data_IF_867818833873
#
_entry.id   IF_867818833873
#
_cell.length_a   1.000
_cell.length_b   1.000
_cell.length_c   1.000
_cell.angle_alpha   90.00
_cell.angle_beta   90.00
_cell.angle_gamma   90.00
#
_symmetry.space_group_name_H-M   'P 1'
#
loop_
_entity.id
_entity.type
_entity.pdbx_description
1 polymer ?
#
# COMPACT_ATOMS: atom_id res chain seq x y z
N UNK A 1 -30.99 9.58 14.99
CA UNK A 1 -29.78 10.41 15.15
C UNK A 1 -28.97 9.92 15.70
N UNK A 2 -27.69 9.18 15.64
CA UNK A 2 -26.58 8.58 16.25
C UNK A 2 -25.47 8.39 15.14
N UNK A 3 -25.18 9.38 15.23
CA UNK A 3 -23.73 9.71 14.13
C UNK A 3 -22.31 8.47 14.66
N UNK A 4 -22.70 7.38 14.09
CA UNK A 4 -21.09 6.49 14.17
C UNK A 4 -20.21 6.79 13.64
N UNK A 5 -19.05 6.86 13.78
CA UNK A 5 -17.97 7.87 13.62
C UNK A 5 -17.49 6.23 12.91
N UNK A 6 -17.70 6.68 11.50
CA UNK A 6 -16.98 6.02 10.69
C UNK A 6 -15.28 6.36 10.68
N UNK A 7 -14.60 5.23 11.46
CA UNK A 7 -13.41 4.94 11.70
C UNK A 7 -12.47 4.91 10.30
N UNK A 8 -11.64 5.92 9.83
CA UNK A 8 -10.97 6.00 8.78
C UNK A 8 -9.76 4.69 8.96
N UNK A 9 -9.65 3.79 8.10
CA UNK A 9 -8.59 2.47 7.71
C UNK A 9 -9.60 1.40 8.70
N UNK A 10 -9.71 0.62 7.14
CA UNK A 10 -10.32 -0.73 7.24
C UNK A 10 -11.06 -0.93 5.75
N UNK A 11 -10.28 -1.85 5.28
CA UNK A 11 -10.15 -3.04 4.46
C UNK A 11 -9.36 -4.13 4.88
N UNK A 12 -8.27 -4.14 5.96
CA UNK A 12 -7.78 -4.84 6.01
C UNK A 12 -6.12 -5.18 5.04
N UNK A 13 -5.20 -5.09 5.16
CA UNK A 13 -3.52 -5.44 5.29
C UNK A 13 -3.41 -6.60 6.32
N UNK A 14 -4.37 -6.77 7.27
CA UNK A 14 -4.49 -7.69 8.72
C UNK A 14 -5.13 -8.49 8.44
N UNK A 15 -4.15 -9.91 7.97
CA UNK A 15 -5.33 -11.19 8.20
C UNK A 15 -5.87 -11.10 9.21
N UNK A 16 -7.51 -12.26 8.86
CA UNK A 16 -7.75 -13.31 9.80
C UNK A 16 -7.28 -14.40 10.16
N UNK A 17 -7.21 -14.71 11.47
CA UNK A 17 -5.93 -15.74 11.67
C UNK A 17 -6.20 -17.43 11.28
N UNK A 18 -6.68 -17.36 9.89
CA UNK A 18 -6.21 -18.53 8.38
C UNK A 18 -6.26 -17.76 7.45
N UNK A 19 -5.54 -15.96 7.24
CA UNK A 19 -5.51 -15.53 6.18
C UNK A 19 -3.68 -15.65 6.11
N UNK A 20 -3.28 -15.41 5.04
CA UNK A 20 -2.11 -15.31 5.01
C UNK A 20 -1.57 -13.51 3.96
N UNK A 21 -1.00 -13.40 5.26
CA UNK A 21 -0.27 -11.78 4.56
C UNK A 21 0.86 -12.09 4.17
N UNK A 22 1.15 -11.54 2.69
CA UNK A 22 2.10 -11.81 2.40
C UNK A 22 3.63 -10.63 1.79
N UNK A 23 2.74 -9.64 2.05
CA UNK A 23 3.14 -8.07 2.11
C UNK A 23 2.47 -7.31 3.65
N UNK A 24 3.61 -6.58 3.82
CA UNK A 24 2.59 -5.46 4.46
C UNK A 24 3.74 -4.31 4.56
N UNK A 25 2.98 -2.95 4.81
CA UNK A 25 3.61 -1.90 4.47
C UNK A 25 3.21 -0.58 5.51
N UNK A 26 4.15 0.06 5.54
CA UNK A 26 4.04 1.45 6.98
C UNK A 26 4.59 2.84 6.73
N UNK A 27 3.84 3.61 6.75
CA UNK A 27 4.69 4.48 6.32
C UNK A 27 4.63 5.56 7.31
N UNK A 28 5.31 6.58 8.24
CA UNK A 28 6.47 7.12 8.57
C UNK A 28 5.82 8.73 8.31
N UNK A 29 5.04 9.31 8.80
CA UNK A 29 4.15 10.64 8.75
C UNK A 29 4.49 11.48 9.71
N UNK A 30 5.04 13.08 9.08
CA UNK A 30 5.12 14.12 10.46
C UNK A 30 4.28 15.26 10.28
N UNK A 31 3.67 15.90 10.95
CA UNK A 31 2.92 17.18 10.91
C UNK A 31 3.56 18.13 11.71
N UNK A 32 4.82 19.09 11.16
CA UNK A 32 5.37 19.88 11.59
C UNK A 32 4.55 20.57 12.49
N UNK A 33 3.39 21.33 12.08
CA UNK A 33 2.57 22.37 12.36
C UNK A 33 1.54 22.04 13.34
N UNK A 34 1.34 20.52 13.77
CA UNK A 34 0.92 19.67 14.69
C UNK A 34 -0.43 19.70 13.84
N UNK A 35 -0.80 19.57 12.30
CA UNK A 35 -2.11 20.55 11.83
C UNK A 35 -2.29 18.16 10.77
N UNK A 36 -3.51 18.33 10.32
CA UNK A 36 -3.25 17.33 9.27
C UNK A 36 -2.64 17.82 7.96
N UNK A 37 -3.11 19.46 7.69
CA UNK A 37 -2.36 19.73 6.25
C UNK A 37 -0.96 19.89 6.22
N UNK A 38 -0.14 19.81 7.54
CA UNK A 38 1.55 20.16 7.62
C UNK A 38 1.98 18.40 7.51
N UNK A 39 0.80 17.43 7.53
CA UNK A 39 1.38 16.34 7.19
C UNK A 39 2.57 15.91 5.90
N UNK A 40 3.40 15.45 6.34
CA UNK A 40 4.67 15.17 5.34
C UNK A 40 5.14 13.33 5.48
N UNK A 41 5.22 13.01 3.85
CA UNK A 41 6.12 11.83 4.37
C UNK A 41 7.11 11.64 4.41
N UNK A 42 7.90 10.93 5.09
CA UNK A 42 9.60 10.59 5.44
C UNK A 42 10.11 9.77 4.94
N UNK A 43 9.76 8.65 6.10
CA UNK A 43 10.21 7.33 5.48
C UNK A 43 9.04 6.21 5.64
N UNK A 44 9.01 4.78 5.97
CA UNK A 44 8.84 3.91 6.27
C UNK A 44 9.28 2.21 6.35
N UNK A 45 8.50 1.56 5.97
CA UNK A 45 8.81 -0.18 6.04
C UNK A 45 7.90 -0.65 4.83
N UNK A 46 8.77 -2.04 4.20
CA UNK A 46 7.69 -2.84 3.74
C UNK A 46 8.29 -4.35 4.08
N UNK A 47 7.39 -5.30 4.70
CA UNK A 47 8.22 -6.15 4.93
C UNK A 47 7.33 -7.40 4.01
N UNK A 48 7.83 -8.16 3.89
CA UNK A 48 7.45 -9.36 3.04
C UNK A 48 7.62 -10.89 3.74
N UNK A 49 6.69 -11.64 3.46
CA UNK A 49 6.82 -13.50 4.22
C UNK A 49 7.53 -13.75 3.42
N UNK A 50 8.68 -13.85 3.70
CA UNK A 50 10.01 -15.09 3.35
C UNK A 50 9.99 -16.43 2.59
N UNK A 51 9.03 -16.92 3.41
CA UNK A 51 8.71 -18.13 2.90
C UNK A 51 7.67 -18.42 1.83
N UNK A 52 6.96 -17.90 1.02
CA UNK A 52 5.92 -17.45 0.41
C UNK A 52 7.00 -16.76 -0.82
N UNK A 53 7.85 -15.88 -0.68
CA UNK A 53 8.04 -15.29 -1.47
C UNK A 53 9.70 -16.19 -2.40
N UNK A 54 9.86 -17.07 -1.30
CA UNK A 54 11.25 -17.94 -1.81
C UNK A 54 10.58 -18.94 -2.62
N UNK A 55 9.37 -18.84 -2.53
CA UNK A 55 8.63 -20.80 -3.42
C UNK A 55 7.77 -19.74 -4.35
N UNK A 56 7.53 -18.19 -4.80
CA UNK A 56 6.86 -17.76 -5.28
C UNK A 56 7.63 -17.17 -6.78
N UNK A 57 9.50 -16.62 -6.04
CA UNK A 57 10.25 -16.54 -7.06
C UNK A 57 10.60 -17.36 -7.99
N UNK A 58 10.78 -18.63 -6.99
CA UNK A 58 11.59 -19.78 -7.88
C UNK A 58 10.44 -20.30 -8.91
N UNK A 59 9.65 -20.46 -9.16
CA UNK A 59 8.10 -20.29 -9.82
C UNK A 59 7.93 -19.12 -10.94
N UNK A 60 8.40 -19.50 -12.27
CA UNK A 60 8.19 -18.42 -13.40
C UNK A 60 6.52 -17.86 -13.54
N UNK A 61 5.77 -19.11 -13.09
CA UNK A 61 4.64 -18.45 -13.00
C UNK A 61 3.87 -17.64 -11.77
N UNK A 62 4.74 -17.78 -11.11
CA UNK A 62 4.43 -17.02 -9.55
C UNK A 62 5.26 -15.22 -9.21
N UNK A 63 6.39 -15.72 -10.00
CA UNK A 63 7.35 -14.04 -10.05
C UNK A 63 6.75 -13.17 -10.03
N UNK A 64 5.37 -13.31 -11.05
CA UNK A 64 5.28 -12.10 -11.66
C UNK A 64 3.66 -11.72 -10.71
N UNK A 65 3.30 -12.60 -9.70
CA UNK A 65 2.13 -12.19 -8.86
C UNK A 65 3.39 -11.51 -7.47
N UNK A 66 4.26 -11.72 -7.06
CA UNK A 66 5.49 -11.88 -6.63
C UNK A 66 5.70 -10.41 -6.72
N UNK A 67 5.76 -10.26 -8.05
CA UNK A 67 5.79 -8.53 -8.49
C UNK A 67 4.97 -7.75 -7.87
N UNK A 68 3.46 -8.28 -8.05
CA UNK A 68 2.56 -7.04 -8.19
C UNK A 68 2.04 -6.84 -6.46
N UNK A 69 2.62 -7.82 -5.69
CA UNK A 69 2.63 -7.68 -4.37
C UNK A 69 3.67 -6.62 -3.97
N UNK A 70 4.51 -7.00 -3.88
CA UNK A 70 5.88 -5.65 -3.99
C UNK A 70 4.55 -4.66 -4.74
N UNK A 71 4.84 -4.56 -5.60
CA UNK A 71 3.67 -2.94 -6.26
C UNK A 71 2.79 -2.49 -5.58
N UNK A 72 2.35 -3.75 -4.56
CA UNK A 72 1.13 -2.85 -3.53
C UNK A 72 1.50 -2.71 -2.74
N UNK A 73 2.49 -3.48 -2.10
CA UNK A 73 3.37 -2.62 -0.62
C UNK A 73 3.44 -1.74 -1.00
N UNK A 74 4.99 -1.35 -1.77
CA UNK A 74 5.48 0.12 -2.45
C UNK A 74 4.54 1.18 -2.83
N UNK A 75 3.29 1.00 -3.21
CA UNK A 75 1.91 1.66 -2.96
C UNK A 75 1.04 2.48 -2.21
N UNK A 76 1.30 1.46 -1.16
CA UNK A 76 0.76 1.76 0.09
C UNK A 76 1.97 2.57 1.24
N UNK A 77 3.75 2.17 0.56
CA UNK A 77 4.84 2.76 1.15
C UNK A 77 4.26 4.18 1.32
N UNK A 78 4.06 4.97 -0.21
CA UNK A 78 4.08 5.71 -1.01
C UNK A 78 2.54 6.87 -0.97
N UNK A 79 1.86 6.23 -0.32
CA UNK A 79 0.51 6.77 0.29
C UNK A 79 -0.80 6.68 -0.57
N UNK A 80 -0.78 5.71 -1.18
CA UNK A 80 -2.38 4.74 -1.95
C UNK A 80 -2.79 4.02 -0.73
N UNK A 81 -3.78 3.99 -0.65
CA UNK A 81 -5.01 3.01 -0.14
C UNK A 81 -5.33 2.11 -1.02
N UNK A 82 -6.41 1.41 -0.74
CA UNK A 82 -7.19 0.32 -0.86
C UNK A 82 -8.14 0.57 -1.88
N UNK A 83 -8.59 0.68 -3.12
CA UNK A 83 -9.54 0.76 -4.04
C UNK A 83 -10.56 -0.35 -4.48
N UNK A 84 -11.46 -0.09 -4.68
CA UNK A 84 -12.37 -1.25 -4.99
C UNK A 84 -12.57 -2.25 -6.58
N UNK A 85 -11.48 -1.46 -7.30
CA UNK A 85 -11.19 -2.00 -8.86
C UNK A 85 -10.38 -3.14 -8.83
N UNK A 86 -10.85 -4.22 -8.80
CA UNK A 86 -9.89 -5.48 -8.80
C UNK A 86 -9.10 -5.75 -9.95
N UNK A 87 -9.06 -4.89 -11.18
CA UNK A 87 -8.24 -4.75 -12.11
C UNK A 87 -6.47 -3.77 -11.41
N UNK A 88 -7.04 -3.09 -10.47
CA UNK A 88 -5.63 -2.21 -10.15
C UNK A 88 -4.77 -2.81 -9.15
N UNK A 89 -3.73 -2.79 -8.81
CA UNK A 89 -3.06 -3.26 -7.62
C UNK A 89 -3.28 -3.10 -6.21
N UNK A 90 -3.82 -2.20 -6.37
CA UNK A 90 -4.43 -1.79 -4.86
C UNK A 90 -5.87 -2.15 -4.60
N UNK A 91 -6.40 -3.16 -4.97
CA UNK A 91 -7.54 -3.64 -4.64
C UNK A 91 -7.09 -4.78 -3.76
N UNK A 92 -7.42 -4.80 -2.50
CA UNK A 92 -7.34 -5.34 -1.11
C UNK A 92 -7.03 -7.13 -1.65
N UNK A 93 -7.78 -7.77 -2.22
CA UNK A 93 -7.39 -9.11 -2.82
C UNK A 93 -6.92 -9.41 -4.31
N UNK A 94 -6.12 -8.42 -5.03
CA UNK A 94 -5.48 -8.24 -6.61
C UNK A 94 -4.56 -9.25 -6.22
N UNK A 95 -4.54 -9.96 -7.40
CA UNK A 95 -3.31 -10.99 -7.80
C UNK A 95 -2.66 -10.01 -9.19
N UNK A 96 -3.06 -8.91 -9.47
CA UNK A 96 -2.70 -7.95 -10.74
C UNK A 96 -1.19 -8.30 -10.28
N UNK A 97 -0.20 -8.21 -11.49
CA UNK A 97 1.12 -8.59 -11.86
C UNK A 97 1.61 -6.82 -12.40
N UNK A 98 0.89 -6.17 -12.64
CA UNK A 98 1.30 -4.60 -12.79
C UNK A 98 0.24 -3.61 -12.63
N UNK A 99 0.91 -2.03 -11.99
CA UNK A 99 -0.03 -1.27 -12.27
C UNK A 99 -0.97 -1.03 -12.82
N UNK A 100 -2.33 -0.74 -12.86
CA UNK A 100 -3.35 -0.59 -13.59
C UNK A 100 -3.36 1.45 -13.41
N UNK A 101 -4.24 1.81 -14.72
CA UNK A 101 -4.42 2.87 -14.78
C UNK A 101 -4.73 4.06 -13.77
N UNK A 102 -5.72 3.63 -12.63
CA UNK A 102 -5.93 3.90 -11.68
C UNK A 102 -4.85 4.33 -10.46
N UNK A 103 -4.12 3.06 -10.72
CA UNK A 103 -2.81 3.26 -9.73
C UNK A 103 -1.74 3.93 -10.01
N UNK A 104 -1.38 3.82 -11.55
CA UNK A 104 -0.81 5.01 -11.76
C UNK A 104 -1.35 6.57 -12.02
N UNK A 105 -2.57 6.84 -12.11
CA UNK A 105 -3.21 8.10 -11.76
C UNK A 105 -2.71 8.60 -10.02
N UNK A 106 -3.35 7.44 -9.06
CA UNK A 106 -2.61 7.85 -7.97
C UNK A 106 -1.10 8.13 -7.37
N UNK A 107 -0.01 7.27 -7.97
CA UNK A 107 1.21 7.29 -7.98
C UNK A 107 1.04 8.27 -8.68
N UNK A 108 0.84 9.10 -9.87
CA UNK A 108 1.22 10.78 -9.93
C UNK A 108 0.95 11.74 -9.14
N UNK A 109 -0.67 11.54 -8.95
CA UNK A 109 -0.73 12.35 -7.50
C UNK A 109 -0.27 12.37 -6.48
N UNK A 110 0.32 11.22 -5.85
CA UNK A 110 1.61 11.46 -4.82
C UNK A 110 2.87 11.77 -5.14
N UNK A 111 3.12 11.81 -6.59
CA UNK A 111 4.35 12.29 -6.79
C UNK A 111 4.59 13.72 -7.25
N UNK A 112 3.30 14.48 -6.95
CA UNK A 112 2.72 15.68 -7.49
C UNK A 112 3.40 16.48 -6.14
N UNK A 113 3.32 16.14 -4.99
CA UNK A 113 3.72 16.85 -3.93
C UNK A 113 4.57 17.44 -3.80
N UNK A 114 4.71 18.75 -2.86
CA UNK A 114 5.62 19.81 -2.69
C UNK A 114 7.29 18.80 -1.91
N UNK A 115 8.00 18.91 -2.23
CA UNK A 115 9.54 18.52 -1.49
C UNK A 115 9.55 19.43 -0.76
N UNK A 116 9.93 18.89 0.42
CA UNK A 116 10.42 20.00 1.83
C UNK A 116 11.59 19.77 2.05
N UNK A 117 12.43 20.42 2.34
CA UNK A 117 14.07 20.27 2.59
C UNK A 117 13.71 20.02 4.43
N UNK A 118 15.36 19.46 4.30
CA UNK A 118 15.38 18.90 5.69
C UNK A 118 15.76 20.38 6.36
N UNK A 119 15.30 20.68 7.65
CA UNK A 119 15.71 21.91 8.66
C UNK A 119 16.52 21.41 9.88
#
# INVERSE_FOLDING_TARGET
MGAGARRPGGQAEVAYPDEEVHGVASRYVVAPSGTPWSARYVTGWVGLNRAWFSAALADPGRAAVARGIMLHELAHLVGLDHVEDPTQVMHATSETTGLGDGDREGLAIAGAGSCYADT
#
